data_IF_914061977803
#
_entry.id   IF_914061977803
#
_cell.length_a   1.000
_cell.length_b   1.000
_cell.length_c   1.000
_cell.angle_alpha   90.00
_cell.angle_beta   90.00
_cell.angle_gamma   90.00
#
_symmetry.space_group_name_H-M   'P 1'
#
loop_
_entity.id
_entity.type
_entity.pdbx_description
1 polymer ?
#
# COMPACT_ATOMS: atom_id res chain seq x y z
N UNK A 1 -22.21 -24.50 26.62
CA UNK A 1 -22.72 -23.98 25.31
C UNK A 1 -21.77 -23.12 24.80
N UNK A 2 -21.11 -23.58 23.41
CA UNK A 2 -19.63 -23.53 22.78
C UNK A 2 -20.00 -21.80 22.15
N UNK A 3 -20.38 -20.98 22.46
CA UNK A 3 -20.46 -19.74 21.57
C UNK A 3 -18.95 -19.59 20.43
N UNK A 4 -18.55 -20.52 19.67
CA UNK A 4 -17.59 -20.13 18.79
C UNK A 4 -16.95 -18.60 18.33
N UNK A 5 -16.58 -17.68 19.09
CA UNK A 5 -16.48 -16.24 18.48
C UNK A 5 -16.79 -15.94 17.03
N UNK A 6 -18.05 -15.64 16.72
CA UNK A 6 -18.67 -15.02 15.26
C UNK A 6 -17.05 -14.08 14.51
N UNK A 7 -16.73 -14.79 13.47
CA UNK A 7 -15.60 -14.45 12.66
C UNK A 7 -15.97 -13.05 12.95
N UNK A 8 -15.32 -12.28 12.57
CA UNK A 8 -15.37 -10.86 12.52
C UNK A 8 -15.56 -10.62 10.63
N UNK A 9 -16.44 -9.89 10.72
CA UNK A 9 -17.10 -9.78 8.99
C UNK A 9 -16.10 -9.33 8.30
N UNK A 10 -15.52 -10.24 7.37
CA UNK A 10 -14.23 -9.70 6.09
C UNK A 10 -15.07 -9.00 6.03
N UNK A 11 -13.89 -7.88 6.06
CA UNK A 11 -13.85 -6.36 5.18
C UNK A 11 -14.20 -6.53 4.03
N UNK A 12 -14.46 -5.73 3.23
CA UNK A 12 -14.66 -5.82 1.98
C UNK A 12 -13.54 -5.63 1.29
N UNK A 13 -13.35 -5.84 -0.16
CA UNK A 13 -11.57 -6.07 -0.68
C UNK A 13 -11.11 -4.84 -0.82
N UNK A 14 -12.18 -3.83 -1.67
CA UNK A 14 -11.91 -2.49 -1.62
C UNK A 14 -11.24 -1.49 -0.47
N UNK A 15 -11.91 -1.76 0.58
CA UNK A 15 -11.96 -1.30 1.75
C UNK A 15 -10.57 -1.93 2.21
N UNK A 16 -9.86 -3.15 2.17
CA UNK A 16 -8.33 -3.68 2.65
C UNK A 16 -7.13 -3.08 1.56
N UNK A 17 -7.90 -2.81 0.44
CA UNK A 17 -7.08 -2.09 -0.78
C UNK A 17 -6.82 -0.85 -0.47
N UNK A 18 -7.89 0.12 -0.24
CA UNK A 18 -7.68 1.60 0.22
C UNK A 18 -6.71 1.30 1.28
N UNK A 19 -6.95 0.52 2.79
CA UNK A 19 -5.96 1.04 3.90
C UNK A 19 -4.61 0.32 3.38
N UNK A 20 -4.33 -0.67 2.48
CA UNK A 20 -3.15 -1.39 2.36
C UNK A 20 -2.20 -0.18 1.76
N UNK A 21 -3.33 0.46 0.31
CA UNK A 21 -2.51 1.43 -0.57
C UNK A 21 -2.05 3.00 0.43
N UNK A 22 -3.14 3.19 1.26
CA UNK A 22 -2.56 4.14 2.24
C UNK A 22 -1.55 3.90 3.48
N UNK A 23 -1.43 2.95 3.74
CA UNK A 23 0.02 2.95 4.33
C UNK A 23 0.90 2.45 3.12
N UNK A 24 0.85 2.22 2.68
CA UNK A 24 2.23 2.10 1.54
C UNK A 24 2.66 3.15 0.92
N UNK A 25 1.77 4.56 0.81
CA UNK A 25 1.53 5.98 0.38
C UNK A 25 2.20 6.27 1.53
N UNK A 26 1.70 6.26 2.78
CA UNK A 26 2.42 6.42 3.97
C UNK A 26 3.94 6.47 4.59
N UNK A 27 4.04 4.98 3.68
CA UNK A 27 5.34 4.52 3.98
C UNK A 27 6.73 5.13 2.85
N UNK A 28 6.02 5.16 1.43
CA UNK A 28 6.45 5.55 0.48
C UNK A 28 7.37 7.20 0.54
N UNK A 29 6.07 8.06 1.42
CA UNK A 29 6.61 9.50 1.43
C UNK A 29 7.58 9.86 2.17
N UNK A 30 7.41 9.25 3.48
CA UNK A 30 7.72 8.89 4.79
C UNK A 30 9.32 8.64 4.54
N UNK A 31 9.21 7.93 3.91
CA UNK A 31 10.91 6.84 3.60
C UNK A 31 11.91 7.78 2.97
N UNK A 32 11.01 8.53 1.50
CA UNK A 32 11.29 9.10 0.67
C UNK A 32 11.95 10.81 1.14
N UNK A 33 10.78 11.16 1.83
CA UNK A 33 10.93 12.57 2.42
C UNK A 33 12.44 12.28 3.18
N UNK A 34 12.33 11.37 4.31
CA UNK A 34 13.51 11.36 5.23
C UNK A 34 14.57 11.17 4.59
N UNK A 35 14.83 10.20 3.48
CA UNK A 35 16.05 9.97 2.46
C UNK A 35 16.14 11.20 2.13
N UNK A 36 15.20 11.64 1.31
CA UNK A 36 15.96 13.25 0.90
C UNK A 36 16.45 13.74 1.73
N UNK A 37 16.10 14.44 3.06
CA UNK A 37 16.34 15.10 3.97
C UNK A 37 17.72 14.93 4.14
N UNK A 38 18.12 13.72 4.57
CA UNK A 38 19.49 13.38 5.20
C UNK A 38 20.68 13.14 4.11
N UNK A 39 20.33 12.74 2.23
CA UNK A 39 20.87 12.94 1.80
C UNK A 39 21.63 14.14 1.44
N UNK A 40 23.17 13.75 1.36
CA UNK A 40 23.87 14.47 0.59
C UNK A 40 23.48 14.91 -1.05
N UNK A 41 23.38 16.37 -1.15
CA UNK A 41 23.61 15.98 -2.53
C UNK A 41 24.06 16.01 -4.15
N UNK A 42 22.88 14.82 -4.40
CA UNK A 42 23.07 14.15 -5.44
C UNK A 42 22.80 12.84 -5.35
N UNK A 43 22.73 12.24 -4.27
CA UNK A 43 22.58 10.50 -3.70
C UNK A 43 20.79 10.28 -3.28
N UNK A 44 19.96 11.18 -3.23
CA UNK A 44 18.74 10.71 -2.71
C UNK A 44 17.77 10.20 -4.25
N UNK A 45 17.27 8.92 -4.28
CA UNK A 45 16.45 8.75 -5.72
C UNK A 45 15.05 9.61 -5.47
N UNK A 46 15.00 10.72 -6.32
CA UNK A 46 14.01 11.78 -5.90
C UNK A 46 12.81 11.53 -7.01
N UNK A 47 11.44 10.66 -6.70
CA UNK A 47 10.82 9.87 -7.44
C UNK A 47 9.45 11.34 -7.23
N UNK A 48 8.88 11.30 -7.63
CA UNK A 48 7.51 12.17 -8.35
C UNK A 48 6.54 11.84 -7.20
N UNK A 49 5.72 12.85 -6.81
CA UNK A 49 4.51 12.65 -6.18
C UNK A 49 3.29 11.32 -7.22
N UNK A 50 3.45 11.58 -8.20
CA UNK A 50 2.58 11.16 -9.25
C UNK A 50 2.86 9.25 -9.08
N UNK A 51 4.14 9.07 -9.41
CA UNK A 51 4.64 7.84 -9.20
C UNK A 51 4.78 7.07 -8.26
N UNK A 52 4.85 8.17 -6.97
CA UNK A 52 4.68 7.54 -5.11
C UNK A 52 3.07 7.20 -5.08
N UNK A 53 2.25 7.86 -5.73
CA UNK A 53 0.59 7.74 -5.53
C UNK A 53 0.49 6.26 -6.45
N UNK A 54 0.68 6.06 -7.72
CA UNK A 54 0.52 5.25 -8.56
C UNK A 54 0.93 3.53 -7.69
N UNK A 55 2.29 3.76 -7.90
CA UNK A 55 3.02 2.35 -7.11
C UNK A 55 2.80 2.12 -5.86
N UNK A 56 2.47 2.91 -4.89
CA UNK A 56 1.35 2.95 -3.33
C UNK A 56 0.18 2.40 -3.23
N UNK A 57 -0.64 2.54 -4.78
CA UNK A 57 -2.10 2.07 -4.93
C UNK A 57 -1.65 0.48 -5.07
N UNK A 58 -0.92 0.65 -6.15
CA UNK A 58 -0.56 -0.91 -7.01
C UNK A 58 -0.01 -1.61 -5.90
N UNK A 59 1.17 -1.49 -5.06
CA UNK A 59 1.50 -2.18 -3.71
C UNK A 59 0.28 -2.53 -2.63
N UNK A 60 -0.61 -1.69 -2.75
CA UNK A 60 -1.88 -1.93 -1.80
C UNK A 60 -2.51 -2.85 -2.07
N UNK A 61 -2.97 -3.06 -3.70
CA UNK A 61 -3.57 -3.95 -4.14
C UNK A 61 -2.96 -5.21 -4.07
N UNK A 62 -1.55 -5.23 -4.34
CA UNK A 62 -0.51 -6.48 -4.01
C UNK A 62 -0.11 -7.15 -2.72
N UNK A 63 -0.36 -6.60 -1.64
CA UNK A 63 -0.56 -6.90 -0.60
C UNK A 63 -1.99 -7.55 -0.33
N UNK A 64 -2.99 -6.83 -0.66
CA UNK A 64 -4.44 -7.17 -0.23
C UNK A 64 -4.85 -9.00 0.05
N UNK A 65 -4.15 -9.14 -1.55
CA UNK A 65 -4.14 -10.36 -1.87
C UNK A 65 -3.78 -12.10 -0.96
N UNK A 66 -2.26 -11.80 -0.73
CA UNK A 66 -1.52 -12.66 -0.08
C UNK A 66 -2.34 -12.30 1.35
N UNK A 67 -2.77 -11.18 2.19
CA UNK A 67 -3.14 -11.34 3.06
C UNK A 67 -4.16 -12.03 3.23
N UNK A 68 -5.06 -12.02 2.39
CA UNK A 68 -7.17 -12.59 2.50
C UNK A 68 -6.41 -14.16 2.44
N UNK A 69 -5.52 -14.66 1.84
CA UNK A 69 -5.28 -16.14 1.64
C UNK A 69 -4.87 -16.76 3.08
N UNK A 70 -4.12 -15.85 3.73
CA UNK A 70 -3.46 -16.15 5.17
C UNK A 70 -4.58 -16.02 5.68
N UNK A 71 -5.56 -14.98 5.65
CA UNK A 71 -7.00 -14.83 6.75
C UNK A 71 -8.01 -16.12 6.47
N UNK A 72 -8.00 -16.90 5.55
CA UNK A 72 -9.01 -17.63 4.97
C UNK A 72 -8.65 -19.16 5.98
N UNK A 73 -9.69 -19.87 6.03
CA UNK A 73 -9.31 -21.69 7.04
C UNK A 73 -8.45 -22.14 6.43
N UNK A 74 -7.81 -22.89 6.57
CA UNK A 74 -7.00 -23.66 5.61
C UNK A 74 -7.50 -24.59 4.93
N UNK A 75 -8.99 -24.88 5.17
CA UNK A 75 -9.55 -25.82 3.92
C UNK A 75 -9.99 -25.11 2.65
N UNK A 76 -10.72 -23.63 3.19
CA UNK A 76 -10.77 -22.75 2.19
C UNK A 76 -9.45 -21.87 1.34
N UNK A 77 -8.43 -22.29 1.51
CA UNK A 77 -7.08 -21.42 0.62
C UNK A 77 -6.97 -22.56 -0.42
N UNK A 78 -6.21 -21.51 -1.77
CA UNK A 78 -6.14 -22.08 -2.40
C UNK A 78 -4.99 -22.84 -2.24
N UNK A 79 -4.62 -23.59 -3.34
CA UNK A 79 -3.07 -24.29 -3.46
C UNK A 79 -2.28 -23.45 -3.24
N UNK A 80 -0.78 -23.12 -3.02
CA UNK A 80 0.23 -22.64 -2.65
C UNK A 80 0.64 -22.15 -4.39
N UNK A 81 0.52 -23.01 -5.18
CA UNK A 81 0.93 -22.41 -6.58
C UNK A 81 -0.10 -21.24 -7.32
N UNK A 82 -1.22 -21.59 -7.04
CA UNK A 82 -2.65 -20.34 -7.53
C UNK A 82 -1.78 -19.24 -6.46
N UNK A 83 -1.60 -19.71 -5.52
CA UNK A 83 -1.27 -18.18 -4.53
C UNK A 83 -0.15 -17.31 -5.09
N UNK A 84 0.84 -18.38 -5.63
CA UNK A 84 2.12 -17.76 -6.02
C UNK A 84 1.93 -17.12 -7.55
N UNK A 85 1.17 -17.82 -8.51
CA UNK A 85 0.81 -17.23 -9.73
C UNK A 85 0.10 -15.62 -9.68
N UNK A 86 -0.77 -15.81 -8.89
CA UNK A 86 -1.75 -14.59 -8.18
C UNK A 86 -0.44 -12.98 -7.81
N UNK A 87 0.32 -13.27 -6.88
CA UNK A 87 1.21 -12.32 -6.45
C UNK A 87 2.92 -12.41 -7.45
N UNK A 88 3.02 -13.41 -8.04
CA UNK A 88 3.66 -12.79 -9.35
C UNK A 88 3.12 -11.81 -10.53
N UNK A 89 2.03 -11.96 -11.10
CA UNK A 89 1.08 -11.75 -11.53
C UNK A 89 0.76 -10.49 -11.19
N UNK A 90 0.65 -10.23 -9.82
CA UNK A 90 0.61 -8.66 -9.40
C UNK A 90 2.03 -7.97 -9.68
N UNK A 91 3.02 -8.45 -8.85
CA UNK A 91 4.45 -7.88 -8.65
C UNK A 91 4.53 -7.84 -10.65
N UNK A 92 5.01 -8.29 -11.56
CA UNK A 92 4.99 -8.29 -12.67
C UNK A 92 4.11 -6.81 -13.28
N UNK A 93 2.75 -6.69 -12.99
CA UNK A 93 1.91 -5.71 -13.27
C UNK A 93 2.39 -4.35 -12.48
N UNK A 94 2.78 -4.45 -11.04
CA UNK A 94 3.94 -3.10 -10.37
C UNK A 94 5.06 -2.83 -11.27
N UNK A 95 6.18 -3.97 -11.43
CA UNK A 95 6.90 -3.92 -12.40
C UNK A 95 6.65 -3.08 -13.63
N UNK A 96 5.84 -3.49 -14.29
CA UNK A 96 5.41 -2.86 -15.72
C UNK A 96 4.68 -1.25 -15.58
N UNK A 97 3.98 -1.17 -14.56
CA UNK A 97 3.15 0.23 -14.39
C UNK A 97 4.33 1.09 -13.45
N UNK A 98 5.45 0.74 -12.87
CA UNK A 98 6.63 1.53 -12.09
C UNK A 98 7.10 2.09 -13.62
N UNK A 99 7.30 0.88 -14.53
CA UNK A 99 7.97 1.35 -15.90
C UNK A 99 7.60 2.36 -16.31
N UNK A 100 6.08 2.43 -17.08
CA UNK A 100 5.42 3.69 -17.32
C UNK A 100 5.23 5.01 -16.82
N UNK A 101 5.40 4.67 -15.16
CA UNK A 101 5.64 6.01 -14.25
C UNK A 101 7.08 7.18 -14.72
N UNK A 102 8.04 6.50 -15.41
CA UNK A 102 8.95 7.06 -15.89
C UNK A 102 8.37 7.61 -17.65
N UNK A 103 7.77 7.72 -18.23
CA UNK A 103 6.82 8.19 -19.02
C UNK A 103 6.28 9.46 -18.66
N UNK A 104 5.98 9.80 -17.73
CA UNK A 104 5.08 10.79 -16.97
C UNK A 104 5.76 12.38 -16.77
N UNK A 105 5.34 13.25 -17.67
CA UNK A 105 6.14 14.52 -17.52
C UNK A 105 6.29 14.80 -16.03
N UNK A 106 7.29 15.91 -16.22
CA UNK A 106 7.76 16.38 -14.42
C UNK A 106 6.26 17.24 -14.31
N UNK A 107 5.56 18.18 -15.22
CA UNK A 107 4.61 18.47 -14.34
C UNK A 107 3.90 17.90 -13.80
N UNK A 108 3.39 16.79 -14.65
CA UNK A 108 2.29 15.91 -13.79
C UNK A 108 3.00 14.92 -13.19
N UNK A 109 4.41 15.31 -12.76
CA UNK A 109 5.13 13.84 -11.79
C UNK A 109 6.08 14.70 -10.53
N UNK A 110 5.74 16.10 -10.02
CA UNK A 110 6.40 16.54 -9.64
C UNK A 110 7.17 15.95 -7.94
N UNK A 111 8.14 16.35 -8.25
CA UNK A 111 9.19 15.88 -7.27
C UNK A 111 9.36 16.99 -5.80
N UNK A 112 8.21 16.59 -4.83
CA UNK A 112 8.00 17.27 -3.41
C UNK A 112 9.11 17.71 -2.77
N UNK A 113 9.34 18.50 -2.13
CA UNK A 113 10.31 18.97 -1.04
C UNK A 113 10.13 17.75 -0.13
N UNK A 114 11.06 17.47 0.51
CA UNK A 114 11.37 16.81 1.58
C UNK A 114 10.43 16.56 3.06
N UNK A 115 10.82 18.07 3.67
CA UNK A 115 9.50 18.66 4.55
C UNK A 115 7.64 18.05 4.53
N UNK A 116 7.56 18.77 2.98
CA UNK A 116 6.22 18.57 2.44
C UNK A 116 5.72 17.26 2.57
N UNK A 117 6.85 16.29 1.96
CA UNK A 117 6.63 14.75 1.92
C UNK A 117 6.18 14.15 3.15
N UNK A 118 6.96 14.40 4.58
CA UNK A 118 7.05 14.62 5.83
C UNK A 118 5.62 14.72 6.40
N UNK A 119 5.19 15.63 6.19
CA UNK A 119 3.75 16.38 6.41
C UNK A 119 2.57 15.55 6.13
N UNK A 120 2.81 15.37 4.39
CA UNK A 120 1.36 15.03 3.75
C UNK A 120 1.51 12.91 4.62
N UNK A 121 3.17 12.85 4.90
CA UNK A 121 2.91 11.29 5.20
C UNK A 121 2.29 11.25 6.48
N UNK A 122 2.32 12.43 7.57
CA UNK A 122 1.85 12.74 8.52
C UNK A 122 0.15 12.69 9.16
N UNK A 123 0.14 13.58 7.94
CA UNK A 123 -1.46 14.20 7.91
C UNK A 123 -2.21 12.69 7.15
N UNK A 124 -1.51 12.13 6.77
CA UNK A 124 -2.35 10.64 5.53
C UNK A 124 -2.43 9.14 6.92
N UNK A 125 -1.34 9.54 7.80
CA UNK A 125 -1.98 8.54 9.13
C UNK A 125 -3.11 9.41 9.98
N UNK A 126 -3.10 10.01 10.13
CA UNK A 126 -4.77 10.47 10.20
C UNK A 126 -5.78 10.34 9.71
N UNK A 127 -5.46 10.72 8.46
CA UNK A 127 -6.65 9.96 7.54
C UNK A 127 -7.00 8.45 7.69
N UNK A 128 -5.74 7.82 7.60
CA UNK A 128 -5.99 6.53 7.69
C UNK A 128 -6.85 5.86 8.88
N UNK A 129 -6.26 6.36 10.19
CA UNK A 129 -6.55 6.20 11.18
C UNK A 129 -8.17 6.26 11.69
N UNK A 130 -8.45 7.60 10.84
CA UNK A 130 -9.85 7.37 10.84
C UNK A 130 -10.77 7.03 9.82
N UNK A 131 -10.36 6.67 8.83
CA UNK A 131 -11.19 5.70 8.28
C UNK A 131 -10.93 4.25 8.51
N UNK A 132 -10.23 3.74 8.97
CA UNK A 132 -10.13 2.33 9.82
C UNK A 132 -11.01 1.97 11.11
N UNK A 133 -11.37 3.21 11.77
CA UNK A 133 -12.28 3.40 12.82
C UNK A 133 -13.54 3.66 12.03
N UNK A 134 -13.73 4.10 11.33
CA UNK A 134 -15.32 4.32 11.07
C UNK A 134 -15.86 3.04 10.27
N UNK A 135 -14.43 2.60 9.57
CA UNK A 135 -15.19 1.89 8.23
C UNK A 135 -14.88 0.08 9.50
N UNK A 136 -14.40 0.26 10.01
CA UNK A 136 -14.12 -0.95 11.06
C UNK A 136 -13.17 -1.89 10.86
N UNK A 137 -11.98 -1.47 9.68
CA UNK A 137 -11.03 -2.62 8.99
C UNK A 137 -10.55 -3.32 9.56
N UNK A 138 -10.32 -4.72 9.34
CA UNK A 138 -10.00 -5.90 9.69
C UNK A 138 -9.25 -6.60 8.81
N UNK A 139 -8.13 -7.22 9.08
CA UNK A 139 -7.35 -8.01 7.86
C UNK A 139 -6.52 -7.20 6.89
N UNK A 140 -6.18 -5.94 7.26
CA UNK A 140 -5.59 -4.93 6.63
C UNK A 140 -3.94 -5.09 7.04
N UNK A 141 -2.76 -5.08 6.15
CA UNK A 141 -1.33 -4.85 6.47
C UNK A 141 -1.25 -4.33 7.75
N UNK A 142 -1.72 -4.11 8.78
CA UNK A 142 -1.08 -3.92 10.15
C UNK A 142 -2.74 -3.94 11.29
N UNK A 143 -3.75 -4.55 10.54
CA UNK A 143 -4.80 -5.16 11.51
C UNK A 143 -5.82 -5.76 11.10
#
# INVERSE_FOLDING_TARGET
MLHAPKRPKQTSLQLQMLDNGLIFLIMYLAFNGIAAYFSTKGSATSIGITSIVITAALAGIIMTYPMRYTQMPKEQRPPFWKMALVVIGLTLAFVAAYGVTILIPSFLNPVLPPLVQIVIAALLIGVRIYIKRRFKITGSFFG
#
